data_IF_469831959339
#
_entry.id   IF_469831959339
#
_cell.length_a   1.000
_cell.length_b   1.000
_cell.length_c   1.000
_cell.angle_alpha   90.00
_cell.angle_beta   90.00
_cell.angle_gamma   90.00
#
_symmetry.space_group_name_H-M   'P 1'
#
loop_
_entity.id
_entity.type
_entity.pdbx_description
1 polymer ?
#
# COMPACT_ATOMS: atom_id res chain seq x y z
N UNK A 1 -8.62 0.92 6.69
CA UNK A 1 -8.59 2.43 8.15
C UNK A 1 -9.67 3.18 7.23
N UNK A 2 -10.43 4.03 7.29
CA UNK A 2 -11.33 5.05 6.26
C UNK A 2 -10.66 6.08 7.82
N UNK A 3 -10.28 6.82 6.83
CA UNK A 3 -9.70 7.97 7.73
C UNK A 3 -10.30 8.84 7.70
N UNK A 4 -10.66 9.71 8.97
CA UNK A 4 -11.80 10.79 8.66
C UNK A 4 -11.22 12.24 8.16
N UNK A 5 -11.69 12.98 6.86
CA UNK A 5 -10.50 13.93 6.75
C UNK A 5 -10.54 15.25 7.88
N UNK A 6 -9.52 14.86 9.29
CA UNK A 6 -9.28 15.77 10.19
C UNK A 6 -9.45 17.69 9.41
N UNK A 7 -9.66 18.69 9.52
CA UNK A 7 -9.62 20.13 9.42
C UNK A 7 -9.61 20.67 10.49
N UNK A 8 -8.42 21.67 10.60
CA UNK A 8 -8.16 22.88 11.70
C UNK A 8 -8.33 24.20 10.96
N UNK A 9 -9.05 24.66 11.80
CA UNK A 9 -9.43 26.38 11.56
C UNK A 9 -9.55 27.23 12.82
N UNK A 10 -8.29 27.77 12.98
CA UNK A 10 -8.13 29.11 13.98
C UNK A 10 -8.75 28.87 15.19
N UNK A 11 -9.57 27.90 15.91
CA UNK A 11 -10.10 27.71 17.02
C UNK A 11 -9.84 26.80 17.62
N UNK A 12 -9.56 26.46 18.53
CA UNK A 12 -8.91 25.42 19.25
C UNK A 12 -9.43 23.29 18.84
N UNK A 13 -10.66 23.61 18.34
CA UNK A 13 -11.95 22.66 18.29
C UNK A 13 -11.32 22.05 16.47
N UNK A 14 -11.37 20.63 16.92
CA UNK A 14 -11.15 19.87 15.61
C UNK A 14 -12.64 19.74 15.29
N UNK A 15 -13.21 19.88 14.09
CA UNK A 15 -14.17 19.66 13.24
C UNK A 15 -14.25 18.12 12.54
N UNK A 16 -14.86 17.61 12.75
CA UNK A 16 -15.20 16.67 11.62
C UNK A 16 -16.00 16.78 10.75
N UNK A 17 -16.13 16.38 9.67
CA UNK A 17 -16.94 16.90 8.36
C UNK A 17 -17.28 15.28 7.73
N UNK A 18 -18.46 14.61 8.09
CA UNK A 18 -18.88 13.34 7.20
C UNK A 18 -19.11 13.42 5.47
N UNK A 19 -18.96 14.34 4.93
CA UNK A 19 -19.43 14.53 3.61
C UNK A 19 -17.46 14.40 3.00
N UNK A 20 -18.14 13.98 1.73
CA UNK A 20 -16.41 13.75 0.90
C UNK A 20 -16.10 15.38 0.08
N UNK A 21 -14.87 15.26 -0.17
CA UNK A 21 -14.54 16.41 -1.06
C UNK A 21 -15.31 15.78 -1.72
N UNK A 22 -15.69 16.61 -3.01
CA UNK A 22 -16.37 17.14 -4.52
C UNK A 22 -14.60 17.60 -5.30
N UNK A 23 -14.56 18.95 -4.96
CA UNK A 23 -13.58 19.75 -5.73
C UNK A 23 -12.94 20.70 -4.46
N UNK A 24 -12.06 21.00 -4.81
CA UNK A 24 -11.04 22.27 -4.51
C UNK A 24 -10.98 23.33 -5.28
N UNK A 25 -11.33 24.43 -5.23
CA UNK A 25 -10.94 25.55 -6.12
C UNK A 25 -10.23 26.61 -5.01
N UNK A 26 -9.69 26.96 -5.11
CA UNK A 26 -8.22 27.74 -4.38
C UNK A 26 -7.84 27.28 -3.11
N UNK A 27 -8.92 28.46 -2.18
CA UNK A 27 -8.79 27.85 -0.76
C UNK A 27 -10.19 27.35 -0.62
N UNK A 28 -11.40 27.30 -1.28
CA UNK A 28 -12.58 26.92 -0.90
C UNK A 28 -12.54 25.00 -1.55
N UNK A 29 -12.91 24.45 0.00
CA UNK A 29 -13.22 22.96 -0.73
C UNK A 29 -14.64 22.70 -0.44
N UNK A 30 -15.33 22.36 -1.74
CA UNK A 30 -16.69 21.96 -1.87
C UNK A 30 -16.75 20.62 -1.53
N UNK A 31 -17.82 20.14 -0.88
CA UNK A 31 -17.73 18.75 -0.32
C UNK A 31 -19.35 18.27 -1.23
N UNK A 32 -19.47 16.81 -0.97
CA UNK A 32 -20.62 16.06 -1.80
C UNK A 32 -21.87 16.70 -1.32
N UNK A 33 -21.86 17.21 -0.36
CA UNK A 33 -23.08 17.81 0.66
C UNK A 33 -23.23 19.35 0.14
N UNK A 34 -22.73 19.85 -1.33
CA UNK A 34 -22.94 21.27 -1.21
C UNK A 34 -22.46 22.37 -0.24
N UNK A 35 -21.49 21.92 1.00
CA UNK A 35 -21.32 22.48 2.06
C UNK A 35 -20.06 23.14 1.19
N UNK A 36 -19.67 24.59 1.03
CA UNK A 36 -18.35 25.09 0.97
C UNK A 36 -17.56 25.81 2.00
N UNK A 37 -16.45 25.69 2.58
CA UNK A 37 -15.48 26.06 3.33
C UNK A 37 -14.38 26.63 2.92
N UNK A 38 -13.39 27.87 3.23
CA UNK A 38 -12.39 28.11 2.96
C UNK A 38 -11.41 27.75 3.80
N UNK A 39 -10.00 27.37 3.56
CA UNK A 39 -8.83 26.47 4.28
C UNK A 39 -7.34 27.15 3.91
N UNK A 40 -6.91 28.13 5.10
CA UNK A 40 -5.65 28.31 4.57
C UNK A 40 -4.59 27.43 4.10
N UNK A 41 -4.86 25.79 4.78
CA UNK A 41 -3.80 24.77 4.65
C UNK A 41 -5.13 23.66 4.12
N UNK A 42 -4.72 22.98 3.28
CA UNK A 42 -5.16 21.49 2.58
C UNK A 42 -4.14 20.09 2.90
N UNK A 43 -4.21 19.26 3.83
CA UNK A 43 -3.23 18.23 4.20
C UNK A 43 -4.06 17.07 3.99
N UNK A 44 -3.41 15.97 2.58
CA UNK A 44 -4.21 14.84 1.90
C UNK A 44 -3.28 13.75 3.03
N UNK A 45 -4.19 13.49 4.03
CA UNK A 45 -3.61 11.85 4.55
C UNK A 45 -4.80 11.05 3.95
N UNK A 46 -5.18 10.46 2.65
CA UNK A 46 -6.10 10.06 2.10
C UNK A 46 -5.52 8.02 1.74
N UNK A 47 -4.12 8.12 2.01
CA UNK A 47 -3.18 7.20 1.70
C UNK A 47 -2.26 7.55 -0.02
N UNK A 48 -1.90 5.89 -0.30
CA UNK A 48 -1.77 6.23 -1.45
C UNK A 48 -2.15 4.94 -2.27
N UNK A 49 -2.07 4.85 -3.63
CA UNK A 49 -3.04 3.66 -4.26
C UNK A 49 -1.27 3.40 -5.07
N UNK A 50 -0.75 2.18 -5.85
CA UNK A 50 0.31 1.03 -5.99
C UNK A 50 0.35 2.14 -7.36
N UNK A 51 1.46 2.23 -7.71
CA UNK A 51 1.96 2.23 -9.13
C UNK A 51 2.57 1.15 -9.34
N UNK A 52 2.47 0.09 -8.82
CA UNK A 52 3.48 -1.54 -9.17
C UNK A 52 3.11 -1.64 -10.38
N UNK A 53 1.60 -1.99 -10.91
CA UNK A 53 1.05 -2.20 -12.47
C UNK A 53 1.21 -1.48 -13.30
N UNK A 54 1.94 -0.38 -13.51
CA UNK A 54 2.31 0.73 -14.26
C UNK A 54 3.67 1.10 -14.80
N UNK A 55 4.82 0.05 -13.49
CA UNK A 55 6.15 -0.47 -14.29
C UNK A 55 6.69 -1.84 -14.45
N UNK A 56 6.05 -2.81 -13.22
CA UNK A 56 6.31 -3.87 -13.54
C UNK A 56 5.14 -4.26 -14.54
N UNK A 57 5.66 -4.96 -15.89
CA UNK A 57 4.96 -6.45 -16.64
C UNK A 57 4.93 -7.39 -16.32
N UNK A 58 3.98 -7.99 -16.72
CA UNK A 58 3.28 -9.57 -16.37
C UNK A 58 3.55 -9.05 -14.73
N UNK A 59 2.89 -8.40 -14.10
CA UNK A 59 2.69 -8.47 -12.85
C UNK A 59 1.71 -9.27 -12.12
N UNK A 60 0.86 -9.88 -12.91
CA UNK A 60 0.01 -11.21 -12.79
C UNK A 60 0.69 -12.68 -11.96
N UNK A 61 2.45 -12.62 -12.19
CA UNK A 61 2.72 -13.16 -11.24
C UNK A 61 3.21 -13.33 -10.12
N UNK A 62 3.11 -12.20 -9.31
CA UNK A 62 3.13 -11.75 -7.87
C UNK A 62 2.19 -10.89 -7.67
N UNK A 63 1.50 -10.05 -8.39
CA UNK A 63 0.42 -8.99 -8.06
C UNK A 63 -0.55 -8.86 -8.51
N UNK A 64 -1.80 -8.26 -7.48
CA UNK A 64 -3.47 -8.11 -8.34
C UNK A 64 -3.65 -6.96 -8.98
N UNK A 65 -4.44 -6.57 -9.80
CA UNK A 65 -4.79 -5.47 -10.32
C UNK A 65 -4.78 -3.51 -9.81
N UNK A 66 -4.92 -3.93 -8.11
CA UNK A 66 -4.57 -2.88 -7.35
C UNK A 66 -2.88 -2.96 -6.97
N UNK A 67 -2.12 -3.45 -7.72
CA UNK A 67 -0.63 -3.30 -7.68
C UNK A 67 -0.29 -3.72 -5.82
N UNK A 68 -1.06 -5.13 -5.22
CA UNK A 68 -1.06 -5.30 -4.29
C UNK A 68 -0.93 -6.79 -4.08
N UNK A 69 0.23 -7.49 -3.14
CA UNK A 69 0.30 -9.05 -3.60
C UNK A 69 -1.25 -9.81 -3.80
N UNK A 70 -0.70 -10.37 -4.68
CA UNK A 70 -2.15 -11.71 -5.07
C UNK A 70 -2.16 -12.36 -4.34
N UNK A 71 -1.43 -13.01 -3.41
CA UNK A 71 -1.68 -14.17 -2.55
C UNK A 71 -2.24 -13.50 -1.30
N UNK A 72 -2.83 -14.27 -0.35
CA UNK A 72 -3.52 -13.95 1.22
C UNK A 72 -2.00 -14.68 2.05
N UNK A 73 -2.14 -13.40 3.01
CA UNK A 73 -1.47 -13.97 4.03
C UNK A 73 -1.54 -15.28 4.70
N UNK A 74 -0.57 -16.13 5.55
CA UNK A 74 0.62 -15.72 5.26
C UNK A 74 1.73 -15.90 4.14
N UNK A 75 1.16 -16.00 3.00
CA UNK A 75 1.81 -16.31 1.82
C UNK A 75 1.98 -15.54 0.72
N UNK A 76 1.70 -13.91 1.38
CA UNK A 76 1.47 -12.82 0.31
C UNK A 76 2.72 -12.76 -0.26
N UNK A 77 3.70 -12.56 0.51
CA UNK A 77 5.16 -12.33 0.05
C UNK A 77 5.65 -12.91 -1.19
N UNK A 78 5.45 -14.53 -1.57
CA UNK A 78 5.46 -15.04 -2.27
C UNK A 78 4.96 -15.16 -3.48
N UNK A 79 5.70 -14.82 -4.92
CA UNK A 79 4.74 -15.11 -6.06
C UNK A 79 5.45 -15.92 -6.84
N UNK A 80 5.05 -16.20 -8.19
CA UNK A 80 6.09 -17.33 -9.26
C UNK A 80 7.35 -16.59 -9.51
N UNK A 81 7.67 -17.56 -10.31
CA UNK A 81 9.65 -17.41 -10.88
C UNK A 81 10.40 -16.79 -10.27
N UNK A 82 10.31 -17.05 -9.05
CA UNK A 82 11.03 -16.41 -8.00
C UNK A 82 11.02 -14.94 -7.96
N UNK A 83 10.18 -14.04 -8.21
CA UNK A 83 9.24 -13.17 -7.69
C UNK A 83 8.96 -12.76 -6.55
N UNK A 84 8.99 -11.81 -5.50
CA UNK A 84 8.93 -11.54 -3.91
C UNK A 84 8.17 -10.21 -3.92
N UNK A 85 7.27 -10.16 -3.21
CA UNK A 85 6.18 -9.12 -2.17
C UNK A 85 7.13 -8.87 -0.89
N UNK A 86 8.14 -7.51 -1.02
CA UNK A 86 8.04 -7.15 0.48
C UNK A 86 7.24 -5.89 1.00
N UNK A 87 6.82 -5.79 2.11
CA UNK A 87 6.29 -4.54 2.32
C UNK A 87 4.89 -4.26 1.79
N UNK A 88 4.46 -4.88 0.79
CA UNK A 88 3.67 -4.19 -0.15
C UNK A 88 2.00 -4.84 0.78
N UNK A 89 2.27 -5.53 1.85
CA UNK A 89 0.96 -6.00 2.29
C UNK A 89 -0.32 -5.31 3.11
N UNK A 90 0.70 -3.83 3.16
CA UNK A 90 -0.11 -2.73 3.99
C UNK A 90 0.01 -3.01 5.69
N UNK A 91 0.85 -3.91 6.18
CA UNK A 91 0.93 -4.21 7.64
C UNK A 91 2.02 -3.54 8.60
N UNK A 92 2.01 -2.59 7.60
CA UNK A 92 3.31 -1.39 8.86
C UNK A 92 4.68 -1.84 8.48
N UNK A 93 5.97 -1.32 9.38
CA UNK A 93 6.70 -1.63 9.57
C UNK A 93 7.66 -3.14 9.85
N UNK A 94 6.44 -3.72 10.73
CA UNK A 94 6.02 -5.15 11.61
C UNK A 94 6.37 -6.13 10.34
N UNK A 95 5.01 -5.82 9.09
CA UNK A 95 4.83 -6.32 8.25
C UNK A 95 6.13 -6.28 7.11
N UNK A 96 6.51 -5.45 6.80
CA UNK A 96 8.22 -5.60 5.83
C UNK A 96 8.91 -6.36 6.37
N UNK A 97 9.48 -6.19 7.77
CA UNK A 97 9.85 -7.06 8.27
C UNK A 97 9.75 -8.65 8.18
N UNK A 98 8.84 -8.77 8.56
CA UNK A 98 8.15 -10.27 8.59
C UNK A 98 8.44 -10.95 6.97
N UNK A 99 8.31 -10.22 6.25
CA UNK A 99 8.13 -10.22 4.46
C UNK A 99 9.32 -10.79 4.14
N UNK A 100 10.94 -9.38 4.69
CA UNK A 100 11.50 -9.68 4.24
C UNK A 100 12.41 -10.88 5.11
N UNK A 101 12.29 -11.73 6.05
CA UNK A 101 12.92 -12.30 6.86
C UNK A 101 12.02 -13.65 6.01
N UNK A 102 10.91 -13.87 5.68
CA UNK A 102 10.10 -14.91 4.96
C UNK A 102 11.28 -15.60 3.44
N UNK A 103 11.17 -13.74 2.75
CA UNK A 103 12.20 -14.07 1.17
C UNK A 103 13.78 -14.49 1.66
N UNK A 104 14.30 -14.15 2.35
CA UNK A 104 15.53 -14.36 2.66
C UNK A 104 15.74 -15.87 2.85
N UNK A 105 15.22 -16.01 4.16
CA UNK A 105 14.59 -17.71 3.86
C UNK A 105 14.27 -18.64 2.83
N UNK A 106 13.78 -17.81 2.16
CA UNK A 106 13.17 -19.30 0.74
C UNK A 106 13.96 -18.87 -0.56
N UNK A 107 15.34 -17.76 -0.06
CA UNK A 107 16.64 -17.85 -1.21
C UNK A 107 17.34 -18.87 -0.64
N UNK A 108 17.55 -18.34 0.43
CA UNK A 108 18.42 -19.39 1.28
C UNK A 108 18.43 -21.10 1.22
N UNK A 109 17.35 -21.34 1.13
CA UNK A 109 16.13 -22.85 1.30
C UNK A 109 16.56 -23.01 -0.33
N UNK A 110 16.52 -22.19 -1.16
CA UNK A 110 16.86 -22.78 -2.92
C UNK A 110 17.69 -23.05 -3.25
N UNK A 111 18.55 -22.14 -3.10
CA UNK A 111 20.16 -22.11 -3.16
C UNK A 111 20.44 -23.41 -2.19
N UNK A 112 20.74 -23.90 -1.29
CA UNK A 112 21.05 -25.39 -1.01
C UNK A 112 20.47 -26.45 -1.50
N UNK A 113 19.17 -26.34 -1.97
CA UNK A 113 18.62 -27.68 -2.66
C UNK A 113 19.25 -27.65 -3.91
N UNK A 114 19.11 -26.56 -4.80
CA UNK A 114 20.09 -26.46 -5.92
C UNK A 114 21.44 -27.05 -6.04
N UNK A 115 22.09 -26.87 -5.18
CA UNK A 115 23.29 -26.86 -5.22
C UNK A 115 23.69 -28.60 -4.77
N UNK A 116 22.66 -28.95 -3.60
CA UNK A 116 22.26 -30.33 -3.93
C UNK A 116 22.14 -31.22 -4.75
N UNK A 117 21.18 -30.67 -5.49
CA UNK A 117 20.39 -31.11 -7.12
C UNK A 117 21.58 -31.34 -7.82
N UNK A 118 22.49 -30.47 -8.01
CA UNK A 118 23.65 -30.47 -8.83
C UNK A 118 25.12 -31.45 -9.00
N UNK A 119 24.51 -32.04 -7.56
CA UNK A 119 25.97 -32.75 -6.89
C UNK A 119 25.43 -34.29 -6.88
N UNK A 120 23.93 -34.45 -7.24
CA UNK A 120 23.52 -36.03 -7.76
C UNK A 120 24.02 -36.59 -9.36
N UNK A 121 24.67 -37.53 -9.65
CA UNK A 121 25.11 -37.71 -10.44
C UNK A 121 23.79 -37.96 -11.40
#
# INVERSE_FOLDING_TARGET
MRLQNIVSNNSHLVQVISSGINRIEKKKVIFESDMEKDYDVIVFATGFKSAANKWLKDHEYVLNEKGMPKNEVPGHWKGEKGIYCAGLSRRGLFGVSMDAKAIADDINGTIKLTAQASSLP
#
